data_IF_217527261258
#
_entry.id   IF_217527261258
#
_cell.length_a   1.000
_cell.length_b   1.000
_cell.length_c   1.000
_cell.angle_alpha   90.00
_cell.angle_beta   90.00
_cell.angle_gamma   90.00
#
_symmetry.space_group_name_H-M   'P 1'
#
loop_
_entity.id
_entity.type
_entity.pdbx_description
1 polymer ?
#
# COMPACT_ATOMS: atom_id res chain seq x y z
N UNK A 1 -59.70 12.42 -15.11
CA UNK A 1 -58.52 11.81 -14.39
C UNK A 1 -57.77 11.16 -15.10
N UNK A 2 -56.73 10.78 -15.82
CA UNK A 2 -56.16 10.00 -16.64
C UNK A 2 -55.11 8.96 -15.91
N UNK A 3 -55.37 7.52 -16.16
CA UNK A 3 -54.28 6.93 -15.27
C UNK A 3 -53.03 7.04 -16.13
N UNK A 4 -51.65 6.75 -15.77
CA UNK A 4 -51.06 7.03 -16.47
C UNK A 4 -50.71 5.32 -17.01
N UNK A 5 -50.33 5.16 -18.05
CA UNK A 5 -50.22 4.11 -18.95
C UNK A 5 -48.62 3.55 -18.34
N UNK A 6 -48.28 2.53 -17.56
CA UNK A 6 -46.84 1.95 -17.43
C UNK A 6 -46.36 1.14 -18.02
N UNK A 7 -45.31 1.55 -18.85
CA UNK A 7 -44.47 1.33 -20.14
C UNK A 7 -43.97 -0.01 -19.71
N UNK A 8 -44.35 -0.80 -20.88
CA UNK A 8 -43.50 -2.05 -21.34
C UNK A 8 -41.81 -2.16 -21.01
N UNK A 9 -41.18 -2.16 -20.08
CA UNK A 9 -39.79 -1.90 -20.53
C UNK A 9 -39.61 -3.25 -19.94
N UNK A 10 -40.25 -3.99 -19.13
CA UNK A 10 -39.54 -5.24 -17.76
C UNK A 10 -38.76 -6.56 -19.10
N UNK A 11 -38.91 -6.73 -20.06
CA UNK A 11 -38.63 -7.53 -21.09
C UNK A 11 -36.95 -7.74 -21.07
N UNK A 12 -36.96 -6.24 -21.50
CA UNK A 12 -34.82 -5.91 -21.42
C UNK A 12 -34.06 -5.95 -20.95
N UNK A 13 -34.49 -5.93 -19.74
CA UNK A 13 -33.80 -6.35 -18.49
C UNK A 13 -33.12 -7.47 -18.10
N UNK A 14 -33.87 -8.41 -18.05
CA UNK A 14 -33.75 -9.66 -18.07
C UNK A 14 -32.56 -10.13 -19.12
N UNK A 15 -32.73 -10.25 -20.34
CA UNK A 15 -31.66 -10.67 -21.10
C UNK A 15 -30.06 -10.06 -21.01
N UNK A 16 -29.80 -8.84 -20.47
CA UNK A 16 -29.27 -8.31 -20.37
C UNK A 16 -28.42 -8.83 -18.43
N UNK A 17 -29.26 -9.25 -17.82
CA UNK A 17 -28.61 -9.55 -16.42
C UNK A 17 -28.40 -11.31 -16.52
N UNK A 18 -29.03 -11.65 -17.74
CA UNK A 18 -28.65 -13.47 -17.67
C UNK A 18 -27.63 -13.42 -18.83
N UNK A 19 -26.88 -12.67 -19.98
CA UNK A 19 -25.45 -12.41 -19.87
C UNK A 19 -24.69 -12.14 -19.30
N UNK A 20 -24.86 -10.99 -18.22
CA UNK A 20 -23.82 -10.51 -16.78
C UNK A 20 -23.88 -12.68 -16.07
N UNK A 21 -24.67 -12.62 -15.45
CA UNK A 21 -24.85 -13.85 -14.32
C UNK A 21 -24.02 -15.45 -15.60
N UNK A 22 -24.36 -15.23 -17.09
CA UNK A 22 -23.53 -16.23 -17.52
C UNK A 22 -21.96 -16.00 -18.01
N UNK A 23 -21.53 -14.55 -18.22
CA UNK A 23 -19.94 -14.28 -18.11
C UNK A 23 -19.65 -14.85 -16.62
N UNK A 24 -20.58 -14.36 -15.61
CA UNK A 24 -19.99 -14.14 -14.24
C UNK A 24 -19.69 -16.00 -13.97
N UNK A 25 -20.70 -16.98 -14.38
CA UNK A 25 -20.62 -18.27 -14.22
C UNK A 25 -19.58 -18.74 -15.31
N UNK A 26 -19.14 -18.36 -16.24
CA UNK A 26 -18.31 -18.98 -17.21
C UNK A 26 -16.74 -18.59 -16.59
N UNK A 27 -16.79 -17.32 -15.79
CA UNK A 27 -15.23 -17.05 -15.39
C UNK A 27 -14.67 -17.58 -13.97
N UNK A 28 -16.16 -18.81 -13.15
CA UNK A 28 -15.39 -18.99 -12.09
C UNK A 28 -15.28 -20.75 -12.55
N UNK A 29 -15.80 -21.56 -14.19
CA UNK A 29 -15.61 -22.30 -14.96
C UNK A 29 -14.05 -22.78 -15.19
N UNK A 30 -13.41 -21.65 -15.67
CA UNK A 30 -11.83 -21.72 -16.94
C UNK A 30 -10.87 -21.76 -16.20
N UNK A 31 -10.76 -23.56 -16.49
CA UNK A 31 -9.37 -23.97 -15.97
C UNK A 31 -8.67 -24.21 -14.74
N UNK A 32 -9.28 -24.82 -13.77
CA UNK A 32 -8.10 -26.08 -12.91
C UNK A 32 -7.82 -26.65 -13.79
N UNK A 33 -6.60 -26.69 -14.48
CA UNK A 33 -5.40 -27.60 -15.33
C UNK A 33 -4.66 -27.75 -14.37
N UNK A 34 -4.91 -28.75 -13.74
CA UNK A 34 -3.58 -29.27 -12.97
C UNK A 34 -2.72 -29.64 -14.00
N UNK A 35 -1.65 -29.18 -13.61
CA UNK A 35 -0.33 -29.07 -14.77
C UNK A 35 0.79 -28.07 -14.44
N UNK A 36 1.82 -28.73 -13.62
CA UNK A 36 3.18 -27.82 -13.28
C UNK A 36 3.07 -25.89 -12.73
N UNK A 37 4.47 -26.36 -11.53
CA UNK A 37 4.87 -24.96 -11.30
C UNK A 37 5.74 -24.04 -11.82
N UNK A 38 4.70 -23.32 -12.82
CA UNK A 38 5.31 -22.56 -13.86
C UNK A 38 5.21 -21.02 -13.31
N UNK A 39 6.10 -20.38 -12.98
CA UNK A 39 6.37 -18.63 -12.36
C UNK A 39 4.72 -18.27 -12.54
N UNK A 40 4.40 -17.88 -11.24
CA UNK A 40 3.22 -17.21 -10.94
C UNK A 40 3.32 -15.73 -11.76
N UNK A 41 3.49 -15.77 -13.20
CA UNK A 41 2.83 -14.25 -13.52
C UNK A 41 1.51 -13.64 -12.82
N UNK A 42 1.53 -12.98 -11.71
CA UNK A 42 -0.16 -12.48 -11.21
C UNK A 42 -0.17 -11.61 -12.55
N UNK A 43 -0.84 -11.84 -13.77
CA UNK A 43 -1.77 -11.24 -14.33
C UNK A 43 -2.53 -11.08 -13.17
N UNK A 44 -2.64 -9.65 -13.16
CA UNK A 44 -3.61 -8.77 -11.79
C UNK A 44 -5.07 -8.97 -12.83
N UNK A 45 -5.75 -10.26 -13.00
CA UNK A 45 -6.77 -10.37 -13.27
C UNK A 45 -7.83 -9.01 -12.76
N UNK A 46 -8.13 -8.30 -13.51
CA UNK A 46 -8.62 -6.90 -12.87
C UNK A 46 -10.13 -7.59 -11.97
N UNK A 47 -10.84 -7.37 -10.66
CA UNK A 47 -11.42 -7.67 -10.02
C UNK A 47 -12.90 -8.05 -11.08
N UNK A 48 -13.73 -8.57 -11.49
CA UNK A 48 -14.84 -8.77 -12.39
C UNK A 48 -15.81 -7.49 -12.19
N UNK A 49 -16.37 -7.39 -10.33
CA UNK A 49 -16.76 -6.49 -10.43
C UNK A 49 -16.34 -5.10 -10.52
N UNK A 50 -15.09 -4.81 -10.55
CA UNK A 50 -14.16 -3.27 -11.12
C UNK A 50 -14.13 -3.07 -12.54
N UNK A 51 -14.05 -4.99 -13.30
CA UNK A 51 -13.94 -4.40 -14.46
C UNK A 51 -15.64 -3.72 -15.16
N UNK A 52 -16.47 -4.40 -14.36
CA UNK A 52 -17.77 -3.57 -15.10
C UNK A 52 -18.03 -2.61 -14.75
N UNK A 53 -17.78 -2.09 -13.36
CA UNK A 53 -17.55 -0.59 -13.03
C UNK A 53 -17.20 0.17 -14.23
N UNK A 54 -15.64 0.27 -14.05
CA UNK A 54 -14.96 0.86 -15.09
C UNK A 54 -15.40 1.04 -16.59
N UNK A 55 -15.98 -0.54 -17.05
CA UNK A 55 -16.23 -0.53 -18.75
C UNK A 55 -17.67 -0.10 -18.50
N UNK A 56 -18.56 0.00 -17.47
CA UNK A 56 -20.11 0.54 -17.20
C UNK A 56 -20.56 0.89 -19.24
N UNK A 57 -20.00 1.94 -19.05
CA UNK A 57 -20.41 2.80 -20.25
C UNK A 57 -20.19 2.28 -21.70
N UNK A 58 -19.21 1.31 -21.77
CA UNK A 58 -19.22 0.70 -23.14
C UNK A 58 -19.76 -1.02 -22.93
N UNK A 59 -20.02 -1.63 -21.98
CA UNK A 59 -21.04 -2.98 -21.65
C UNK A 59 -22.43 -3.26 -22.47
N UNK A 60 -22.79 -3.70 -23.02
CA UNK A 60 -23.96 -3.84 -23.60
C UNK A 60 -25.32 -4.15 -22.15
N UNK A 61 -26.03 -3.71 -21.50
CA UNK A 61 -27.27 -3.84 -20.63
C UNK A 61 -26.31 -2.89 -19.43
N UNK A 62 -25.17 -2.77 -19.16
CA UNK A 62 -24.49 -2.01 -18.04
C UNK A 62 -24.58 -0.51 -18.27
N UNK A 63 -24.88 0.00 -18.53
CA UNK A 63 -25.16 1.69 -19.65
C UNK A 63 -25.22 2.82 -18.15
N UNK A 64 -25.04 2.05 -17.05
CA UNK A 64 -25.36 2.60 -15.33
C UNK A 64 -24.44 2.43 -14.50
N UNK A 65 -23.43 3.01 -13.93
CA UNK A 65 -22.63 2.29 -12.62
C UNK A 65 -23.11 1.64 -11.70
N UNK A 66 -24.18 2.26 -11.57
CA UNK A 66 -25.64 1.50 -10.01
C UNK A 66 -25.61 0.34 -10.53
N UNK A 67 -26.32 -0.17 -11.53
CA UNK A 67 -26.61 -1.39 -12.10
C UNK A 67 -25.47 -2.74 -11.66
N UNK A 68 -24.02 -1.92 -12.12
CA UNK A 68 -23.07 -3.12 -11.80
C UNK A 68 -22.70 -3.08 -10.59
N UNK A 69 -23.09 -2.66 -9.57
CA UNK A 69 -23.53 -2.37 -7.62
C UNK A 69 -24.85 -3.59 -7.30
N UNK A 70 -26.03 -3.22 -8.45
CA UNK A 70 -27.08 -3.89 -7.68
C UNK A 70 -27.04 -5.45 -8.43
N UNK A 71 -25.92 -5.50 -9.09
CA UNK A 71 -25.74 -6.66 -9.84
C UNK A 71 -24.92 -7.64 -8.72
N UNK A 72 -23.48 -7.10 -8.72
CA UNK A 72 -22.56 -7.59 -7.30
C UNK A 72 -22.96 -7.47 -6.44
N UNK A 73 -23.78 -7.55 -5.60
CA UNK A 73 -24.11 -7.17 -4.45
C UNK A 73 -25.92 -7.67 -4.20
N UNK A 74 -26.36 -8.45 -5.53
CA UNK A 74 -27.87 -8.61 -5.57
C UNK A 74 -28.88 -7.86 -5.08
N UNK A 75 -28.28 -6.39 -4.76
CA UNK A 75 -29.51 -5.46 -4.39
C UNK A 75 -30.73 -5.54 -4.59
N UNK A 76 -30.83 -5.82 -5.96
CA UNK A 76 -32.35 -5.87 -6.50
C UNK A 76 -33.21 -7.12 -5.43
N UNK A 77 -32.78 -7.96 -4.93
CA UNK A 77 -33.44 -8.98 -4.68
C UNK A 77 -32.97 -8.73 -2.84
N UNK A 78 -32.36 -7.92 -2.42
CA UNK A 78 -32.37 -7.59 -1.08
C UNK A 78 -33.56 -6.90 -0.89
N UNK A 79 -34.47 -7.68 0.33
CA UNK A 79 -35.67 -6.36 1.06
C UNK A 79 -34.90 -6.18 2.08
N UNK A 80 -35.41 -5.02 2.06
CA UNK A 80 -34.96 -4.02 2.89
C UNK A 80 -36.03 -4.44 4.35
N UNK A 81 -35.98 -4.55 5.14
CA UNK A 81 -36.19 -4.65 6.47
C UNK A 81 -36.74 -3.60 7.03
N UNK A 82 -36.78 -2.85 6.45
CA UNK A 82 -37.07 -1.40 7.14
C UNK A 82 -38.62 -1.11 7.41
N UNK A 83 -39.49 -2.02 7.31
CA UNK A 83 -40.69 -2.32 7.46
C UNK A 83 -41.03 -3.30 9.02
N UNK A 84 -40.07 -4.04 9.23
CA UNK A 84 -40.05 -4.93 10.28
C UNK A 84 -38.98 -4.25 11.53
N UNK A 85 -38.47 -2.62 11.11
CA UNK A 85 -37.97 -2.17 12.11
C UNK A 85 -38.66 -1.13 12.67
N UNK A 86 -39.59 -0.62 11.52
CA UNK A 86 -41.06 0.47 11.98
C UNK A 86 -42.13 -0.03 11.35
N UNK A 87 -42.88 -0.63 12.47
CA UNK A 87 -44.11 -1.22 11.66
C UNK A 87 -45.00 0.23 11.49
N UNK A 88 -44.51 1.12 12.75
CA UNK A 88 -45.81 2.02 12.73
C UNK A 88 -45.77 2.94 12.01
N UNK A 89 -45.16 2.97 10.89
CA UNK A 89 -44.88 3.92 9.56
C UNK A 89 -45.33 3.08 8.53
N UNK A 90 -45.58 3.38 7.49
CA UNK A 90 -46.26 3.04 6.12
C UNK A 90 -44.85 2.69 5.30
N UNK A 91 -43.78 3.33 5.61
CA UNK A 91 -42.73 3.90 4.92
C UNK A 91 -41.29 2.99 5.79
N UNK A 92 -41.66 2.09 6.64
CA UNK A 92 -41.01 1.56 7.84
C UNK A 92 -39.72 2.54 8.19
N UNK A 93 -38.62 2.10 8.76
CA UNK A 93 -37.25 2.65 9.61
C UNK A 93 -36.76 3.71 8.45
N UNK A 94 -36.93 5.02 8.40
CA UNK A 94 -36.44 5.79 7.58
C UNK A 94 -34.79 5.41 7.44
N UNK A 95 -34.00 4.96 8.31
CA UNK A 95 -32.31 4.50 8.52
C UNK A 95 -32.22 3.24 7.79
N UNK A 96 -33.63 2.58 8.14
CA UNK A 96 -33.44 0.83 7.14
C UNK A 96 -33.61 1.33 5.90
N UNK A 97 -34.64 2.22 5.43
CA UNK A 97 -35.01 2.36 4.05
C UNK A 97 -33.83 2.53 3.20
N UNK A 98 -33.70 2.09 2.34
CA UNK A 98 -32.61 2.47 1.05
C UNK A 98 -33.30 3.40 0.36
N UNK A 99 -33.30 5.00 0.12
CA UNK A 99 -33.93 5.69 -0.56
C UNK A 99 -33.52 5.72 -1.89
N UNK A 100 -34.29 5.85 -2.44
CA UNK A 100 -33.88 5.70 -4.11
C UNK A 100 -33.56 7.24 -4.16
N UNK A 101 -31.99 6.96 -5.27
CA UNK A 101 -30.73 8.49 -4.84
C UNK A 101 -31.99 9.41 -5.75
N UNK A 102 -31.36 10.65 -5.90
CA UNK A 102 -31.69 11.61 -6.59
C UNK A 102 -31.42 11.88 -8.15
N UNK A 103 -29.82 11.67 -8.35
CA UNK A 103 -28.89 11.52 -8.84
C UNK A 103 -28.03 10.18 -9.12
N UNK A 104 -28.58 9.44 -10.72
CA UNK A 104 -28.15 8.54 -11.03
C UNK A 104 -26.79 8.02 -10.95
N UNK A 105 -26.00 8.28 -12.22
CA UNK A 105 -24.39 8.00 -11.92
C UNK A 105 -23.60 8.99 -13.04
N UNK A 106 -22.17 8.95 -13.47
CA UNK A 106 -22.03 10.26 -13.66
C UNK A 106 -22.09 9.66 -15.56
N UNK A 107 -22.60 8.45 -16.23
CA UNK A 107 -22.96 7.93 -17.35
C UNK A 107 -24.26 8.39 -17.47
N UNK A 108 -25.67 8.24 -16.70
CA UNK A 108 -26.89 9.13 -16.67
C UNK A 108 -26.96 9.96 -16.85
N UNK A 109 -26.09 11.07 -15.70
CA UNK A 109 -26.14 12.80 -15.39
C UNK A 109 -24.83 13.22 -15.68
N UNK A 110 -23.89 13.38 -16.33
CA UNK A 110 -22.62 13.75 -16.87
C UNK A 110 -22.91 15.31 -16.28
N UNK A 111 -23.60 16.34 -16.22
CA UNK A 111 -23.78 17.54 -15.87
C UNK A 111 -23.38 17.65 -14.55
N UNK A 112 -24.49 16.71 -13.58
CA UNK A 112 -24.27 17.17 -12.22
C UNK A 112 -22.72 16.44 -11.45
N UNK A 113 -21.94 15.77 -12.37
CA UNK A 113 -20.69 15.24 -11.86
C UNK A 113 -19.45 16.12 -12.73
N UNK A 114 -19.97 17.12 -13.07
CA UNK A 114 -19.16 17.89 -14.32
C UNK A 114 -17.43 18.62 -13.01
N UNK A 115 -18.21 19.07 -12.14
CA UNK A 115 -17.20 19.50 -10.86
C UNK A 115 -16.09 18.46 -10.57
N UNK A 116 -16.47 16.90 -10.64
CA UNK A 116 -15.70 16.01 -10.35
C UNK A 116 -14.85 15.57 -11.66
N UNK A 117 -14.84 16.01 -12.47
CA UNK A 117 -14.05 16.21 -13.91
C UNK A 117 -12.78 17.02 -13.71
N UNK A 118 -12.44 16.63 -12.69
CA UNK A 118 -10.67 17.11 -12.30
C UNK A 118 -10.06 16.20 -13.54
N UNK A 119 -9.48 16.77 -14.37
CA UNK A 119 -8.31 16.49 -15.84
C UNK A 119 -7.08 16.69 -15.02
N UNK A 120 -7.05 15.15 -13.80
CA UNK A 120 -5.64 14.67 -13.93
C UNK A 120 -4.93 14.94 -14.68
N UNK A 121 -4.64 16.48 -14.45
CA UNK A 121 -3.19 16.74 -15.03
C UNK A 121 -2.14 15.28 -14.48
N UNK A 122 -1.67 14.98 -15.37
CA UNK A 122 -0.55 13.88 -15.61
C UNK A 122 0.31 14.14 -14.24
N UNK A 123 0.30 14.01 -13.01
CA UNK A 123 1.38 14.40 -12.13
C UNK A 123 3.09 14.59 -13.10
N UNK A 124 3.62 15.66 -12.92
CA UNK A 124 5.15 15.66 -13.63
C UNK A 124 6.21 14.22 -13.24
N UNK A 125 5.88 13.54 -14.01
CA UNK A 125 7.10 12.20 -13.77
C UNK A 125 7.84 12.73 -12.50
N UNK A 126 7.54 11.78 -11.54
CA UNK A 126 8.59 12.09 -10.30
C UNK A 126 9.74 11.37 -10.78
N UNK A 127 10.96 11.99 -10.02
CA UNK A 127 12.07 11.08 -9.94
C UNK A 127 12.19 9.84 -9.90
N UNK A 128 13.29 9.28 -10.73
CA UNK A 128 13.34 7.93 -10.60
C UNK A 128 13.95 7.84 -9.04
N UNK A 129 13.44 6.70 -8.26
CA UNK A 129 14.20 6.09 -6.99
C UNK A 129 15.19 5.36 -7.23
N UNK A 130 16.32 5.42 -6.64
CA UNK A 130 17.33 4.67 -7.19
C UNK A 130 17.19 3.09 -6.68
N UNK A 131 17.48 2.23 -7.82
CA UNK A 131 17.88 0.49 -7.70
C UNK A 131 18.53 0.69 -6.23
N UNK A 132 18.15 -0.07 -5.19
CA UNK A 132 18.87 -0.65 -3.90
C UNK A 132 19.20 -2.22 -4.25
N UNK A 133 20.52 -2.10 -4.83
CA UNK A 133 20.98 -3.68 -4.33
C UNK A 133 20.37 -4.46 -3.14
N UNK A 134 19.84 -5.83 -3.51
CA UNK A 134 19.95 -6.79 -2.56
C UNK A 134 20.81 -7.07 -1.50
N UNK A 135 20.54 -6.81 -0.49
CA UNK A 135 21.82 -6.85 0.95
C UNK A 135 20.95 -7.63 2.28
N UNK A 136 21.53 -8.16 2.70
CA UNK A 136 21.63 -9.20 4.47
C UNK A 136 21.54 -7.61 5.02
N UNK A 137 20.09 -7.33 6.02
CA UNK A 137 20.64 -6.61 7.61
C UNK A 137 21.39 -6.85 8.07
N UNK A 138 22.43 -6.01 8.79
CA UNK A 138 23.38 -6.06 9.35
C UNK A 138 22.67 -5.70 11.05
N UNK A 139 23.62 -5.36 11.92
CA UNK A 139 23.29 -5.01 13.49
C UNK A 139 22.97 -3.39 12.88
N UNK A 140 23.91 -2.70 12.50
CA UNK A 140 23.15 -1.49 12.73
C UNK A 140 21.65 -1.04 11.90
N UNK A 141 21.81 -1.62 10.88
CA UNK A 141 20.26 -2.17 10.49
C UNK A 141 19.40 -2.05 10.85
N UNK A 142 19.06 -3.34 12.28
CA UNK A 142 18.12 -3.77 13.39
C UNK A 142 17.92 -2.28 14.14
N UNK A 143 18.98 -2.02 14.55
CA UNK A 143 19.51 -0.28 15.75
C UNK A 143 18.60 0.52 14.63
N UNK A 144 18.85 1.16 13.32
CA UNK A 144 18.17 1.73 13.28
C UNK A 144 17.01 2.10 12.96
N UNK A 145 16.34 0.09 13.07
CA UNK A 145 15.09 0.05 12.94
C UNK A 145 14.27 0.36 14.15
N UNK A 146 14.91 -0.35 15.31
CA UNK A 146 14.36 -0.07 16.22
C UNK A 146 14.32 1.70 16.82
N UNK A 147 14.93 2.26 16.73
CA UNK A 147 14.95 3.60 16.86
C UNK A 147 13.85 4.96 16.51
N UNK A 148 13.65 4.08 14.66
CA UNK A 148 12.79 4.97 13.71
C UNK A 148 11.48 3.94 14.44
N UNK A 149 11.05 2.68 14.80
CA UNK A 149 10.18 2.13 15.26
C UNK A 149 9.76 3.30 16.93
N UNK A 150 10.69 3.12 17.67
CA UNK A 150 10.37 4.29 19.10
C UNK A 150 9.86 5.51 18.83
N UNK A 151 10.44 6.06 17.92
CA UNK A 151 9.79 7.44 17.20
C UNK A 151 8.89 8.09 16.78
N UNK A 152 8.53 6.55 15.91
CA UNK A 152 7.37 6.35 15.01
C UNK A 152 5.84 6.24 15.55
N UNK A 153 6.04 5.67 17.02
CA UNK A 153 4.87 5.32 17.82
C UNK A 153 5.02 6.25 19.04
N UNK A 154 6.11 7.09 19.01
CA UNK A 154 6.00 8.62 20.02
C UNK A 154 5.68 9.65 19.33
N UNK A 155 6.14 9.77 18.09
CA UNK A 155 5.58 10.72 16.99
C UNK A 155 4.18 11.02 16.60
N UNK A 156 3.51 9.63 16.47
CA UNK A 156 2.12 9.60 16.46
C UNK A 156 1.34 9.89 17.73
N UNK A 157 1.63 9.23 18.64
CA UNK A 157 1.11 9.59 20.00
C UNK A 157 0.80 11.24 20.16
N UNK A 158 2.35 12.00 19.60
CA UNK A 158 2.17 13.68 19.92
C UNK A 158 0.95 14.22 19.00
N UNK A 159 1.10 13.81 17.94
CA UNK A 159 0.61 14.77 16.94
C UNK A 159 -1.20 14.16 16.71
N UNK A 160 -1.09 12.86 16.91
CA UNK A 160 -2.92 12.55 16.57
C UNK A 160 -3.39 11.93 18.03
N UNK A 161 -2.89 12.11 19.07
CA UNK A 161 -3.54 11.43 20.33
C UNK A 161 -2.82 9.86 20.95
N UNK A 162 -2.65 9.34 22.20
CA UNK A 162 -3.03 7.96 22.52
C UNK A 162 -4.05 7.49 21.82
N UNK A 163 -5.46 7.35 22.02
CA UNK A 163 -6.07 6.73 21.71
C UNK A 163 -6.08 6.50 20.23
N UNK A 164 -5.63 7.17 19.24
CA UNK A 164 -5.45 7.04 17.87
C UNK A 164 -4.54 6.26 17.71
N UNK A 165 -3.53 6.37 18.38
CA UNK A 165 -2.01 5.25 18.24
C UNK A 165 -2.62 4.08 18.81
N UNK A 166 -3.53 3.85 19.48
CA UNK A 166 -4.32 2.40 20.22
C UNK A 166 -5.04 1.69 18.63
N UNK A 167 -6.41 2.37 18.93
CA UNK A 167 -7.24 1.95 17.51
C UNK A 167 -6.58 2.06 16.20
N UNK A 168 -6.00 2.84 15.74
CA UNK A 168 -5.64 2.87 14.43
C UNK A 168 -3.95 2.29 14.11
N UNK A 169 -3.48 3.03 15.52
CA UNK A 169 -1.55 2.32 14.95
C UNK A 169 -0.47 3.28 14.66
N UNK A 170 0.32 3.24 14.32
CA UNK A 170 1.41 3.82 14.41
C UNK A 170 1.47 4.28 12.81
N UNK A 171 0.47 3.60 11.97
CA UNK A 171 1.13 3.08 10.37
C UNK A 171 0.08 4.72 10.07
N UNK A 172 -0.71 5.46 10.85
CA UNK A 172 -1.52 6.65 10.91
C UNK A 172 -0.41 7.83 10.32
N UNK A 173 1.01 7.72 10.98
CA UNK A 173 1.66 9.04 10.27
C UNK A 173 2.83 8.10 9.41
N UNK A 174 2.88 7.09 9.02
CA UNK A 174 3.97 6.35 8.15
C UNK A 174 3.42 5.05 7.98
N UNK A 175 3.69 4.31 7.21
CA UNK A 175 3.72 2.86 6.49
C UNK A 175 4.70 1.96 6.96
N UNK A 176 4.74 1.01 7.91
CA UNK A 176 5.81 -0.06 8.08
C UNK A 176 7.22 0.06 7.02
N UNK A 177 5.72 -0.28 5.49
CA UNK A 177 6.83 -0.67 4.31
C UNK A 177 7.72 0.89 3.30
N UNK A 178 7.15 1.99 4.33
CA UNK A 178 8.26 3.54 4.28
C UNK A 178 9.17 3.38 5.09
N UNK A 179 8.91 2.79 6.35
CA UNK A 179 9.62 2.39 6.85
C UNK A 179 10.87 1.67 7.03
N UNK A 180 10.55 0.33 6.38
CA UNK A 180 11.33 -0.47 5.74
C UNK A 180 12.21 0.17 4.50
N UNK A 181 11.51 0.95 3.81
CA UNK A 181 12.32 1.83 2.67
C UNK A 181 13.49 2.43 3.41
N UNK A 182 13.20 3.41 4.06
CA UNK A 182 13.87 4.55 4.89
C UNK A 182 15.65 3.83 5.53
N UNK A 183 14.74 2.50 5.98
CA UNK A 183 16.43 1.80 6.54
C UNK A 183 17.18 1.45 5.22
N UNK A 184 16.45 0.58 3.59
CA UNK A 184 16.93 0.14 3.11
C UNK A 184 17.80 1.43 2.15
N UNK A 185 16.83 2.24 2.34
CA UNK A 185 18.34 3.64 1.33
C UNK A 185 19.21 3.67 2.19
N UNK A 186 18.89 4.14 4.03
CA UNK A 186 19.87 4.74 4.76
C UNK A 186 21.38 3.61 4.90
N UNK A 187 21.31 2.03 4.72
CA UNK A 187 21.75 1.27 4.61
C UNK A 187 22.73 1.58 3.52
N UNK A 188 22.02 1.76 2.46
CA UNK A 188 22.95 2.24 0.92
C UNK A 188 23.57 3.64 0.77
N UNK A 189 23.71 4.68 2.16
CA UNK A 189 23.51 5.82 2.37
C UNK A 189 22.84 6.83 0.92
N UNK A 190 21.57 6.64 0.76
CA UNK A 190 21.13 7.44 -0.02
C UNK A 190 20.43 8.34 0.24
N UNK A 191 20.00 8.33 1.18
CA UNK A 191 19.43 9.52 2.53
C UNK A 191 20.49 10.38 2.81
N UNK A 192 20.57 11.66 2.51
CA UNK A 192 21.69 12.39 3.68
C UNK A 192 20.95 13.89 3.87
N UNK A 193 20.01 14.22 3.38
CA UNK A 193 18.81 15.48 3.17
C UNK A 193 17.82 15.27 3.17
N UNK A 194 16.93 16.05 3.72
CA UNK A 194 15.15 15.81 3.52
C UNK A 194 15.14 15.76 1.93
N UNK A 195 15.78 16.53 1.05
CA UNK A 195 15.55 16.38 -0.28
C UNK A 195 15.16 15.02 -0.74
N UNK A 196 16.19 14.08 -0.35
CA UNK A 196 17.10 13.03 -0.40
C UNK A 196 15.74 11.48 -0.77
N UNK A 197 15.47 12.11 1.26
CA UNK A 197 14.35 11.46 1.77
C UNK A 197 12.67 11.38 1.17
N UNK A 198 12.40 12.51 0.65
CA UNK A 198 11.15 12.62 -0.28
C UNK A 198 11.55 12.02 -1.40
N UNK A 199 13.17 12.03 -2.22
CA UNK A 199 13.09 11.41 -3.59
C UNK A 199 12.94 9.90 -3.05
N UNK A 200 13.46 9.45 -2.68
CA UNK A 200 13.41 7.77 -2.89
C UNK A 200 12.31 7.30 -1.82
N UNK A 201 11.69 7.81 -0.89
CA UNK A 201 10.62 7.18 -0.45
C UNK A 201 9.30 7.70 -1.06
N UNK A 202 8.94 9.08 -1.36
CA UNK A 202 7.87 9.78 -1.89
C UNK A 202 7.14 10.15 -0.32
N UNK A 203 7.89 10.07 0.69
CA UNK A 203 7.01 10.61 1.72
C UNK A 203 6.49 11.58 1.69
N UNK A 204 5.39 11.98 1.71
CA UNK A 204 4.62 13.34 1.64
C UNK A 204 5.15 14.37 2.93
N UNK A 205 5.23 13.85 3.87
CA UNK A 205 5.73 14.38 5.44
C UNK A 205 7.22 14.28 5.64
N UNK A 206 7.77 14.54 4.68
CA UNK A 206 9.43 14.66 4.62
C UNK A 206 9.70 15.63 5.07
N UNK A 207 8.59 16.64 4.51
CA UNK A 207 9.65 18.09 4.79
C UNK A 207 8.93 18.44 6.05
N UNK A 208 8.19 18.03 6.89
CA UNK A 208 7.35 18.13 7.75
C UNK A 208 8.40 17.43 9.09
N UNK A 209 8.41 16.11 8.95
CA UNK A 209 9.24 15.15 10.00
C UNK A 209 10.74 14.79 9.23
N UNK A 210 11.47 15.47 8.23
CA UNK A 210 12.37 14.42 7.45
C UNK A 210 14.15 14.54 8.77
N UNK A 211 13.94 15.87 9.02
CA UNK A 211 15.00 16.07 9.79
C UNK A 211 15.22 15.60 10.92
N UNK A 212 14.12 15.01 11.50
CA UNK A 212 14.31 13.79 12.48
C UNK A 212 15.10 12.57 12.39
N UNK A 213 14.10 12.27 11.29
CA UNK A 213 14.33 10.94 10.63
C UNK A 213 15.94 11.03 10.46
N UNK A 214 16.26 11.99 9.85
CA UNK A 214 17.65 12.60 9.22
C UNK A 214 18.92 11.99 10.62
N UNK A 215 17.93 12.58 11.59
CA UNK A 215 19.05 12.41 12.76
C UNK A 215 18.85 11.35 13.16
N UNK A 216 18.30 10.62 12.95
CA UNK A 216 17.79 9.29 14.11
C UNK A 216 18.96 8.89 12.81
N UNK A 217 18.81 8.94 11.25
CA UNK A 217 19.44 7.79 10.30
C UNK A 217 21.39 8.10 10.52
N UNK A 218 21.50 9.41 10.95
CA UNK A 218 22.78 9.73 11.21
C UNK A 218 23.49 9.24 12.33
N UNK A 219 22.39 8.97 13.47
CA UNK A 219 23.05 8.51 14.40
C UNK A 219 23.02 7.11 14.59
N UNK A 220 22.40 6.23 13.88
CA UNK A 220 22.83 4.74 13.69
C UNK A 220 23.48 4.55 12.52
N UNK A 221 23.26 4.86 11.74
CA UNK A 221 24.64 4.64 10.22
C UNK A 221 25.58 3.82 10.48
N UNK A 222 25.96 3.04 10.01
CA UNK A 222 27.05 2.44 9.79
C UNK A 222 28.74 3.62 9.25
N UNK A 223 29.47 3.49 10.40
CA UNK A 223 30.52 4.40 9.77
C UNK A 223 30.82 4.18 8.25
N UNK A 224 30.93 5.19 7.53
CA UNK A 224 31.11 5.48 6.09
C UNK A 224 32.77 4.86 6.22
N UNK A 225 33.21 3.90 5.24
CA UNK A 225 34.37 3.47 5.38
C UNK A 225 35.30 4.61 4.74
N UNK A 226 36.15 4.65 6.27
CA UNK A 226 36.86 5.93 4.99
C UNK A 226 37.47 5.71 4.06
N UNK A 227 37.87 6.05 3.03
CA UNK A 227 38.66 6.56 1.68
C UNK A 227 39.71 6.17 2.07
N UNK A 228 40.50 6.46 3.13
CA UNK A 228 41.86 6.95 3.41
C UNK A 228 42.05 5.57 4.01
N UNK A 229 42.25 4.38 3.48
CA UNK A 229 43.17 3.20 3.97
C UNK A 229 44.43 3.94 2.76
N UNK A 230 45.40 4.90 3.72
CA UNK A 230 46.38 5.04 3.21
C UNK A 230 47.30 4.21 2.39
N UNK A 231 47.37 4.10 1.18
CA UNK A 231 48.68 3.75 0.31
C UNK A 231 49.85 4.69 1.10
N UNK A 232 50.90 3.75 1.39
CA UNK A 232 52.08 4.29 2.48
C UNK A 232 52.46 5.06 0.93
N UNK A 233 53.01 6.13 1.03
CA UNK A 233 53.70 7.23 0.36
C UNK A 233 55.19 7.10 0.42
N UNK A 234 55.29 6.03 -0.44
CA UNK A 234 56.97 5.47 -0.96
C UNK A 234 57.69 6.72 -1.07
N UNK A 235 58.15 6.50 -0.17
CA UNK A 235 58.96 7.88 0.68
C UNK A 235 60.33 7.34 -0.35
N UNK A 236 60.27 8.33 -1.33
CA UNK A 236 61.24 8.21 -2.79
C UNK A 236 62.52 9.06 -2.31
N UNK A 237 63.33 9.10 -1.84
CA UNK A 237 64.66 9.64 -1.77
C UNK A 237 65.31 10.01 -2.90
N UNK A 238 65.09 11.09 -3.49
CA UNK A 238 65.64 11.65 -4.29
C UNK A 238 66.29 12.82 -4.58
N UNK A 239 67.44 12.68 -3.84
CA UNK A 239 68.29 13.92 -3.84
C UNK A 239 68.67 14.41 -5.59
N UNK A 240 68.61 15.82 -5.39
CA UNK A 240 68.99 16.90 -5.50
C UNK A 240 69.26 17.86 -6.85
N UNK A 241 69.21 18.79 -6.42
CA UNK A 241 69.56 20.11 -7.46
C UNK A 241 68.44 20.97 -8.18
N UNK A 242 69.22 22.66 -7.49
CA UNK A 242 68.69 23.43 -7.98
C UNK A 242 68.81 24.10 -9.14
N UNK A 243 68.29 24.75 -9.82
CA UNK A 243 68.48 25.69 -10.88
C UNK A 243 67.18 26.65 -11.30
N UNK A 244 67.11 28.08 -10.93
CA UNK A 244 66.32 29.10 -11.52
C UNK A 244 65.17 29.25 -12.37
N UNK A 245 64.67 30.05 -12.56
CA UNK A 245 64.32 31.23 -14.07
C UNK A 245 62.83 30.88 -14.61
N UNK A 246 62.17 31.63 -15.12
CA UNK A 246 61.42 32.71 -14.69
C UNK A 246 59.74 32.70 -15.22
N UNK A 247 59.06 33.28 -14.81
CA UNK A 247 57.85 33.92 -15.37
C UNK A 247 57.11 33.81 -16.71
N UNK A 248 56.27 33.09 -17.42
CA UNK A 248 55.42 33.85 -18.46
C UNK A 248 54.05 33.62 -18.17
N UNK A 249 53.47 34.50 -18.24
CA UNK A 249 52.18 34.80 -18.26
C UNK A 249 51.36 33.73 -19.34
N UNK A 250 50.19 33.30 -18.48
CA UNK A 250 49.28 32.59 -19.60
C UNK A 250 47.80 33.30 -20.01
N UNK A 251 47.82 33.54 -20.79
CA UNK A 251 46.53 34.30 -21.76
C UNK A 251 45.35 33.24 -21.55
N UNK A 252 44.23 33.03 -20.73
CA UNK A 252 43.01 32.82 -21.19
C UNK A 252 41.99 32.61 -22.42
N UNK A 253 42.91 31.58 -23.12
CA UNK A 253 41.93 31.52 -24.44
C UNK A 253 41.04 30.74 -24.04
N UNK A 254 39.22 31.32 -24.30
CA UNK A 254 38.33 30.20 -24.52
C UNK A 254 37.86 29.55 -25.26
N UNK A 255 37.17 28.42 -25.48
CA UNK A 255 37.44 27.33 -26.19
C UNK A 255 35.89 27.19 -26.19
N UNK A 256 35.28 27.04 -27.14
CA UNK A 256 33.72 26.58 -26.82
C UNK A 256 33.24 25.04 -27.10
N UNK A 257 32.66 25.02 -26.71
CA UNK A 257 32.24 23.49 -26.29
C UNK A 257 31.15 23.14 -27.40
N UNK A 258 31.36 21.92 -27.93
CA UNK A 258 30.73 21.22 -28.95
C UNK A 258 29.36 20.30 -27.75
N UNK A 259 28.38 19.84 -28.36
CA UNK A 259 27.50 20.07 -27.97
C UNK A 259 27.37 17.92 -28.21
N UNK A 260 26.92 16.89 -27.39
CA UNK A 260 26.78 15.64 -27.74
C UNK A 260 25.82 15.38 -28.69
N UNK A 261 25.44 15.14 -29.87
CA UNK A 261 24.55 14.17 -30.65
C UNK A 261 24.16 13.12 -30.29
N UNK A 262 22.54 12.70 -29.57
CA UNK A 262 21.97 11.98 -29.60
C UNK A 262 22.45 10.77 -30.63
N UNK A 263 22.65 9.08 -30.40
CA UNK A 263 22.75 7.96 -30.93
C UNK A 263 22.02 7.55 -30.33
N UNK A 264 20.67 6.63 -31.43
CA UNK A 264 19.93 5.72 -31.62
C UNK A 264 20.67 4.75 -31.48
N UNK A 265 20.56 3.76 -30.65
CA UNK A 265 20.88 2.49 -30.24
C UNK A 265 19.55 1.25 -30.33
N UNK A 266 19.71 0.91 -31.50
CA UNK A 266 19.32 -0.47 -32.42
C UNK A 266 18.90 -2.09 -31.16
N UNK A 267 17.97 -2.41 -31.45
CA UNK A 267 17.46 -3.14 -30.94
C UNK A 267 18.00 -4.82 -31.68
N UNK A 268 18.49 -5.51 -30.99
CA UNK A 268 18.97 -6.84 -31.83
C UNK A 268 18.84 -7.65 -30.13
N UNK A 269 18.13 -9.10 -30.62
CA UNK A 269 17.87 -10.45 -30.02
C UNK A 269 19.34 -11.18 -29.57
N UNK A 270 19.30 -12.11 -28.59
CA UNK A 270 19.68 -13.66 -28.57
C UNK A 270 19.82 -13.34 -26.96
N UNK A 271 18.83 -15.08 -27.09
CA UNK A 271 19.43 -16.49 -26.80
C UNK A 271 19.92 -16.12 -25.19
N UNK A 272 19.19 -17.02 -24.60
CA UNK A 272 19.02 -18.29 -23.57
C UNK A 272 20.63 -18.60 -23.57
N UNK A 273 21.07 -18.75 -22.08
CA UNK A 273 22.05 -19.39 -21.21
C UNK A 273 21.05 -19.78 -19.58
N UNK A 274 20.77 -21.31 -19.56
CA UNK A 274 20.56 -21.55 -18.23
C UNK A 274 21.44 -21.17 -17.35
N UNK A 275 20.40 -20.64 -16.01
CA UNK A 275 21.46 -20.47 -14.60
C UNK A 275 20.48 -20.92 -13.94
N UNK A 276 20.85 -22.42 -13.00
CA UNK A 276 20.39 -22.80 -11.62
C UNK A 276 20.20 -21.51 -10.44
N UNK A 277 19.01 -21.35 -10.02
CA UNK A 277 18.91 -20.35 -9.18
C UNK A 277 18.80 -20.99 -8.00
N UNK A 278 19.45 -20.52 -6.60
CA UNK A 278 19.02 -21.36 -5.16
C UNK A 278 18.31 -20.62 -5.07
N UNK A 279 17.42 -22.06 -4.41
CA UNK A 279 15.99 -22.15 -3.23
C UNK A 279 16.37 -20.99 -2.53
N UNK A 280 15.01 -20.00 -2.71
CA UNK A 280 15.00 -19.07 -1.58
C UNK A 280 14.65 -19.63 -0.41
N UNK A 281 15.38 -20.01 0.66
CA UNK A 281 14.69 -20.34 2.15
C UNK A 281 14.06 -19.54 2.36
N UNK A 282 12.84 -19.57 2.92
CA UNK A 282 11.94 -18.99 3.68
C UNK A 282 12.42 -18.60 5.09
N UNK A 283 12.94 -17.46 5.67
CA UNK A 283 13.56 -17.50 6.98
C UNK A 283 12.52 -17.25 7.69
N UNK A 284 12.31 -18.71 9.01
CA UNK A 284 11.39 -18.10 9.86
C UNK A 284 11.40 -17.19 11.22
N UNK A 285 10.51 -17.22 11.23
CA UNK A 285 10.77 -15.50 12.35
C UNK A 285 10.86 -16.02 13.71
N UNK A 286 12.28 -16.01 14.83
CA UNK A 286 12.19 -16.47 16.19
C UNK A 286 11.54 -15.81 17.21
N UNK A 287 10.97 -16.46 18.56
CA UNK A 287 10.36 -15.79 19.81
C UNK A 287 11.41 -15.59 20.56
N UNK A 288 11.53 -14.10 21.22
CA UNK A 288 12.69 -13.77 22.24
C UNK A 288 12.61 -14.04 22.94
N UNK A 289 11.30 -14.87 23.75
CA UNK A 289 11.32 -14.71 25.21
C UNK A 289 11.53 -16.25 25.88
N UNK A 290 11.30 -17.11 24.62
CA UNK A 290 11.94 -18.32 24.72
C UNK A 290 12.67 -19.03 23.80
N UNK A 291 12.87 -18.11 22.85
CA UNK A 291 13.93 -18.10 21.67
C UNK A 291 12.71 -19.36 20.39
N UNK A 292 11.37 -19.67 19.96
CA UNK A 292 11.08 -20.49 19.57
C UNK A 292 10.14 -19.60 17.92
N UNK A 293 10.63 -20.53 16.98
CA UNK A 293 10.11 -19.94 15.66
C UNK A 293 8.44 -19.82 15.23
N UNK A 294 8.40 -18.40 15.67
CA UNK A 294 7.04 -17.63 15.57
C UNK A 294 6.67 -16.43 16.64
N UNK A 295 5.67 -15.54 16.57
CA UNK A 295 5.08 -15.59 17.52
C UNK A 295 3.37 -15.77 16.61
N UNK A 296 3.75 -16.56 15.60
CA UNK A 296 2.12 -17.14 15.54
C UNK A 296 1.68 -18.14 16.80
N UNK A 297 1.22 -19.06 16.57
CA UNK A 297 0.50 -20.08 17.67
C UNK A 297 2.01 -20.90 18.70
N UNK A 298 3.57 -20.74 18.07
CA UNK A 298 4.70 -20.84 18.65
C UNK A 298 4.66 -20.36 19.91
N UNK A 299 4.43 -19.68 20.11
CA UNK A 299 5.10 -18.86 21.57
C UNK A 299 4.04 -18.88 22.50
N UNK A 300 3.43 -20.47 22.64
CA UNK A 300 2.22 -21.08 23.14
C UNK A 300 2.77 -20.91 24.57
N UNK A 301 3.79 -21.60 24.42
CA UNK A 301 4.50 -21.57 26.22
C UNK A 301 5.62 -20.33 26.51
N UNK A 302 5.51 -19.40 26.01
CA UNK A 302 5.76 -18.04 26.47
C UNK A 302 4.59 -17.97 27.50
N UNK A 303 5.34 -17.87 29.20
CA UNK A 303 3.81 -17.43 29.97
C UNK A 303 2.99 -16.43 29.34
N UNK A 304 3.02 -15.69 28.69
CA UNK A 304 2.68 -14.91 28.00
C UNK A 304 2.05 -15.02 26.38
N UNK A 305 1.67 -16.46 26.22
CA UNK A 305 0.96 -16.64 25.10
C UNK A 305 -0.33 -16.47 24.92
N UNK A 306 -1.38 -15.49 24.12
CA UNK A 306 -2.65 -15.36 23.60
C UNK A 306 -4.16 -16.43 23.96
N UNK A 307 -3.58 -17.74 24.04
CA UNK A 307 -4.16 -18.82 24.37
C UNK A 307 -4.35 -19.17 25.81
N UNK A 308 -3.25 -18.95 27.20
CA UNK A 308 -3.39 -19.01 28.43
C UNK A 308 -3.85 -18.41 29.17
N UNK A 309 -4.58 -17.53 28.97
CA UNK A 309 -5.04 -16.39 29.93
C UNK A 309 -6.65 -15.83 30.29
N UNK A 310 -6.93 -17.42 29.88
CA UNK A 310 -8.77 -17.16 29.86
C UNK A 310 -9.85 -18.13 30.95
N UNK A 311 -8.63 -18.74 32.25
CA UNK A 311 -9.60 -19.88 32.54
C UNK A 311 -9.41 -20.17 34.13
N UNK A 312 -9.32 -19.01 34.95
CA UNK A 312 -8.95 -19.36 36.46
C UNK A 312 -9.34 -18.40 37.53
N UNK A 313 -10.60 -17.82 37.05
CA UNK A 313 -11.56 -17.41 38.01
C UNK A 313 -13.00 -17.27 37.85
N UNK A 314 -13.42 -18.28 38.82
CA UNK A 314 -14.76 -18.62 39.18
C UNK A 314 -15.79 -19.28 37.70
N UNK A 315 -15.84 -20.82 38.11
CA UNK A 315 -16.72 -21.55 38.71
C UNK A 315 -17.36 -21.09 39.56
N UNK A 316 -18.59 -20.70 39.52
CA UNK A 316 -20.24 -21.01 40.16
C UNK A 316 -21.33 -20.41 39.34
N UNK A 317 -22.01 -21.25 38.63
CA UNK A 317 -23.14 -21.37 38.89
C UNK A 317 -23.34 -22.27 37.41
N UNK A 318 -24.64 -23.46 38.11
CA UNK A 318 -25.12 -24.10 36.57
C UNK A 318 -25.78 -22.73 36.40
N UNK A 319 -26.19 -23.01 34.77
CA UNK A 319 -27.21 -23.20 34.27
C UNK A 319 -27.58 -22.55 32.64
N UNK A 320 -27.91 -22.96 31.54
CA UNK A 320 -28.73 -23.25 30.36
C UNK A 320 -28.41 -22.21 30.03
N UNK A 321 -27.86 -21.79 28.52
CA UNK A 321 -27.98 -21.22 27.37
C UNK A 321 -29.32 -21.14 26.81
N UNK A 322 -29.49 -19.80 27.62
CA UNK A 322 -30.73 -18.96 26.86
C UNK A 322 -29.94 -17.62 26.58
N UNK A 323 -30.11 -16.82 25.14
CA UNK A 323 -29.50 -15.86 24.73
C UNK A 323 -30.86 -15.46 24.58
N UNK A 324 -31.20 -13.84 25.71
CA UNK A 324 -32.11 -13.23 25.36
C UNK A 324 -31.63 -11.48 25.81
N UNK A 325 -31.65 -10.92 24.86
CA UNK A 325 -31.42 -9.61 24.36
C UNK A 325 -32.32 -8.91 25.27
N UNK A 326 -32.08 -7.89 26.35
CA UNK A 326 -32.90 -6.76 27.03
C UNK A 326 -32.36 -5.50 27.17
N UNK A 327 -32.93 -4.77 26.71
CA UNK A 327 -32.52 -3.48 26.79
C UNK A 327 -32.99 -2.57 28.20
N UNK A 328 -32.41 -2.08 28.44
CA UNK A 328 -32.98 -1.10 30.14
C UNK A 328 -33.05 -0.30 29.80
N UNK A 329 -34.38 0.37 29.66
CA UNK A 329 -34.73 2.10 29.90
C UNK A 329 -34.07 2.52 31.25
N UNK A 330 -34.07 3.80 31.38
CA UNK A 330 -33.65 4.53 32.69
C UNK A 330 -35.19 5.61 32.54
N UNK A 331 -35.14 5.39 34.01
CA UNK A 331 -36.23 6.61 34.78
C UNK A 331 -35.53 7.55 34.26
N UNK A 332 -36.15 8.83 34.32
CA UNK A 332 -36.21 10.61 34.89
C UNK A 332 -36.98 10.45 36.01
N UNK A 333 -36.47 11.31 37.08
CA UNK A 333 -36.68 11.77 37.96
C UNK A 333 -37.59 13.18 37.62
#
# INVERSE_FOLDING_TARGET
MSVPQRSSDATSLDSSLEVLLEALKTGENGNEKEGLPGKWQWKKELDLGINYLINAANRAGLKCCRKVFDICFDNSTAESDHLLCNSNTSEGCARCCIPTPTVCCDLHNPQDFSSFSFMQSNPPAQPQRSRLPKYTRKRSDYNLHEALQDWHEDKTAAVFGWAALNDLGPSLLMTNALLDCIIDCAHHHKIHTTQDLRKETSWTDSEKYGEEVIAIIRHHAAPLPSPFNTIPLRSGTGLLTAANTPMLSRTYTIHPQPSPSINSLSMSNATSIGNHLPSVQKQCITCGNCGQEGHNACNRACPRHPSHTTNMDLANKENVCHCLCQVHALPFI
#
